data_IF_512488817331
#
_entry.id   IF_512488817331
#
_cell.length_a   1.000
_cell.length_b   1.000
_cell.length_c   1.000
_cell.angle_alpha   90.00
_cell.angle_beta   90.00
_cell.angle_gamma   90.00
#
_symmetry.space_group_name_H-M   'P 1'
#
loop_
_entity.id
_entity.type
_entity.pdbx_description
1 polymer ?
#
# COMPACT_ATOMS: atom_id res chain seq x y z
N UNK A 1 36.14 -20.64 9.77
CA UNK A 1 35.40 -19.03 10.16
C UNK A 1 33.81 -19.79 9.30
N UNK A 2 32.91 -20.03 10.16
CA UNK A 2 31.52 -19.58 10.05
C UNK A 2 31.25 -18.30 9.69
N UNK A 3 30.85 -18.15 8.43
CA UNK A 3 29.76 -17.13 8.52
C UNK A 3 28.48 -17.36 8.54
N UNK A 4 27.76 -17.14 10.01
CA UNK A 4 26.38 -17.26 9.49
C UNK A 4 25.87 -16.15 8.97
N UNK A 5 25.62 -16.05 8.47
CA UNK A 5 24.85 -15.01 7.40
C UNK A 5 23.26 -15.35 7.60
N UNK A 6 22.87 -15.52 8.63
CA UNK A 6 21.13 -14.92 9.01
C UNK A 6 20.89 -13.57 8.23
N UNK A 7 20.91 -13.33 6.97
CA UNK A 7 20.38 -12.75 6.10
C UNK A 7 18.53 -12.68 6.75
N UNK A 8 18.39 -11.86 7.60
CA UNK A 8 17.04 -11.52 8.74
C UNK A 8 16.04 -11.41 6.84
N UNK A 9 15.19 -12.37 6.05
CA UNK A 9 14.24 -12.45 5.25
C UNK A 9 13.04 -11.01 6.00
N UNK A 10 12.86 -9.59 4.86
CA UNK A 10 12.43 -8.74 5.61
C UNK A 10 11.19 -9.65 5.49
N UNK A 11 10.32 -8.90 6.97
CA UNK A 11 9.47 -9.18 7.04
C UNK A 11 8.06 -9.28 6.26
N UNK A 12 7.10 -10.02 6.07
CA UNK A 12 5.99 -10.32 4.88
C UNK A 12 5.57 -8.49 4.89
N UNK A 13 5.45 -7.74 6.33
CA UNK A 13 4.88 -6.14 5.19
C UNK A 13 6.07 -5.34 4.94
N UNK A 14 7.21 -5.60 5.12
CA UNK A 14 8.54 -5.25 4.52
C UNK A 14 7.99 -5.43 2.97
N UNK A 15 8.45 -7.01 2.68
CA UNK A 15 8.18 -7.36 1.42
C UNK A 15 7.12 -6.54 0.37
N UNK A 16 5.84 -6.64 1.12
CA UNK A 16 4.72 -5.99 0.24
C UNK A 16 4.92 -4.68 0.53
N UNK A 17 5.42 -3.73 1.42
CA UNK A 17 5.02 -2.47 1.28
C UNK A 17 6.70 -2.33 -0.55
N UNK A 18 7.46 -3.02 -0.12
CA UNK A 18 8.67 -2.65 -1.40
C UNK A 18 7.96 -2.99 -2.14
N UNK A 19 7.09 -4.12 -2.87
CA UNK A 19 6.41 -4.63 -3.94
C UNK A 19 5.77 -3.20 -4.27
N UNK A 20 4.97 -2.76 -3.35
CA UNK A 20 4.31 -1.59 -3.97
C UNK A 20 4.94 -0.22 -4.45
N UNK A 21 6.24 0.00 -3.44
CA UNK A 21 6.99 1.20 -3.83
C UNK A 21 8.06 0.80 -4.95
N UNK A 22 8.28 0.15 -5.14
CA UNK A 22 8.95 -0.25 -6.38
C UNK A 22 8.23 -0.20 -7.64
N UNK A 23 6.63 -0.32 -7.81
CA UNK A 23 6.29 0.66 -9.11
C UNK A 23 5.78 1.69 -9.23
N UNK A 24 6.38 2.50 -8.02
CA UNK A 24 6.19 4.23 -8.10
C UNK A 24 7.88 4.30 -9.00
N UNK A 25 8.79 3.47 -9.41
CA UNK A 25 10.16 3.49 -9.89
C UNK A 25 10.60 4.54 -9.74
N UNK A 26 11.00 4.60 -8.14
CA UNK A 26 11.97 5.63 -7.36
C UNK A 26 13.44 5.51 -7.92
N UNK A 27 13.79 6.82 -8.23
CA UNK A 27 15.46 7.29 -8.52
C UNK A 27 15.96 7.23 -7.29
N UNK A 28 15.31 7.14 -5.86
CA UNK A 28 16.28 6.93 -4.37
C UNK A 28 15.23 6.05 -3.42
N UNK A 29 15.81 5.27 -2.56
CA UNK A 29 14.98 4.44 -1.81
C UNK A 29 14.32 5.63 -0.69
N UNK A 30 12.43 5.21 -0.96
CA UNK A 30 12.33 6.34 0.28
C UNK A 30 12.31 6.51 1.43
N UNK A 31 12.10 7.52 2.02
CA UNK A 31 12.24 7.35 3.84
C UNK A 31 11.51 6.49 4.53
N UNK A 32 11.32 5.95 5.52
CA UNK A 32 10.46 4.94 6.23
C UNK A 32 9.68 6.50 6.88
N UNK A 33 8.25 6.48 7.10
CA UNK A 33 7.57 7.67 7.89
C UNK A 33 6.89 6.94 9.02
N UNK A 34 7.25 8.34 9.82
CA UNK A 34 6.89 7.82 11.48
C UNK A 34 5.60 9.05 11.53
N UNK A 35 4.94 8.30 12.72
CA UNK A 35 3.42 9.19 13.01
C UNK A 35 2.11 9.31 12.41
N UNK A 36 1.80 8.44 11.15
CA UNK A 36 0.53 8.77 10.21
C UNK A 36 -0.45 8.10 11.42
N UNK A 37 -0.45 7.85 12.36
CA UNK A 37 -1.71 7.20 13.49
C UNK A 37 -1.81 5.60 12.41
N UNK A 38 -0.93 4.81 11.77
CA UNK A 38 -0.58 3.50 11.12
C UNK A 38 0.51 3.35 11.68
N UNK A 39 0.23 1.51 11.39
CA UNK A 39 1.50 0.72 11.25
C UNK A 39 2.44 1.24 10.29
N UNK A 40 4.01 0.86 10.94
CA UNK A 40 5.18 1.03 10.00
C UNK A 40 4.76 1.84 8.20
N UNK A 41 4.84 2.59 7.94
CA UNK A 41 5.20 2.85 6.57
C UNK A 41 6.15 4.11 6.14
N UNK A 42 5.46 4.31 4.79
CA UNK A 42 6.66 4.71 4.09
C UNK A 42 6.12 6.09 3.30
N UNK A 43 5.94 7.47 3.22
CA UNK A 43 5.44 8.50 3.04
C UNK A 43 6.36 9.05 1.45
N UNK A 44 5.92 9.13 0.55
CA UNK A 44 6.47 9.41 -0.86
C UNK A 44 5.71 10.47 -1.00
N UNK A 45 6.70 11.98 -0.70
CA UNK A 45 6.28 13.34 -1.09
C UNK A 45 5.64 13.67 -2.68
N UNK A 46 7.04 13.06 -3.63
CA UNK A 46 6.54 12.89 -4.77
C UNK A 46 5.56 13.00 -5.78
N UNK A 47 5.42 11.40 -5.22
CA UNK A 47 4.11 10.66 -5.65
C UNK A 47 2.67 11.25 -4.75
N UNK A 48 2.55 11.82 -4.29
CA UNK A 48 1.64 12.19 -2.90
C UNK A 48 0.75 11.23 -2.09
N UNK A 49 1.89 9.76 -2.11
CA UNK A 49 1.30 8.69 -1.40
C UNK A 49 2.38 8.20 -0.23
N UNK A 50 1.08 7.28 0.54
CA UNK A 50 1.37 7.08 1.77
C UNK A 50 1.28 5.69 1.75
N UNK A 51 2.22 4.56 1.59
CA UNK A 51 2.31 3.10 1.69
C UNK A 51 2.34 2.29 2.91
N UNK A 52 1.38 1.99 3.69
CA UNK A 52 1.61 0.98 5.17
C UNK A 52 1.01 -0.22 4.61
N UNK A 53 2.08 -1.49 5.46
CA UNK A 53 1.81 -2.42 5.50
C UNK A 53 1.30 -3.39 7.08
N UNK A 54 0.36 -4.03 7.11
CA UNK A 54 -0.19 -4.54 8.72
C UNK A 54 -0.52 -6.20 8.46
N UNK A 55 0.06 -6.66 9.12
CA UNK A 55 -0.20 -8.58 9.18
C UNK A 55 -1.74 -8.61 9.82
N UNK A 56 -2.61 -7.48 9.67
CA UNK A 56 -3.85 -7.46 10.85
C UNK A 56 -4.85 -7.76 9.49
N UNK A 57 -5.76 -8.86 8.91
CA UNK A 57 -6.29 -9.10 7.84
C UNK A 57 -7.52 -8.06 7.89
N UNK A 58 -7.87 -7.93 8.96
CA UNK A 58 -9.23 -7.26 8.85
C UNK A 58 -9.48 -5.59 8.67
N UNK A 59 -10.70 -5.32 8.73
CA UNK A 59 -10.57 -3.85 8.08
C UNK A 59 -10.93 -2.67 9.61
N UNK A 60 -9.67 -3.07 10.67
CA UNK A 60 -9.73 -2.55 11.78
C UNK A 60 -9.02 -0.99 11.64
N UNK A 61 -8.68 -0.52 10.41
CA UNK A 61 -7.56 0.40 10.28
C UNK A 61 -8.67 1.89 9.17
N UNK A 62 -9.43 1.06 8.62
CA UNK A 62 -10.37 1.79 7.51
C UNK A 62 -10.79 3.73 8.38
N UNK A 63 -10.86 3.85 9.93
CA UNK A 63 -11.29 5.37 9.82
C UNK A 63 -9.99 5.97 9.92
N UNK A 64 -8.89 5.10 10.44
CA UNK A 64 -7.58 5.69 10.35
C UNK A 64 -7.08 6.06 9.31
N UNK A 65 -6.59 5.59 8.04
CA UNK A 65 -6.37 5.54 6.90
C UNK A 65 -7.42 6.48 6.31
N UNK A 66 -8.52 6.96 6.08
CA UNK A 66 -9.41 7.88 5.67
C UNK A 66 -9.28 9.09 6.77
N UNK A 67 -8.87 9.26 8.32
CA UNK A 67 -8.27 10.44 8.61
C UNK A 67 -6.76 10.68 8.43
N UNK A 68 -5.91 9.92 8.27
CA UNK A 68 -4.60 9.77 7.24
C UNK A 68 -4.35 10.71 6.60
N UNK A 69 -5.47 10.19 5.54
CA UNK A 69 -5.57 10.93 4.15
C UNK A 69 -6.26 12.28 4.05
N UNK A 70 -7.36 12.76 4.63
CA UNK A 70 -7.71 14.05 4.85
C UNK A 70 -6.61 14.93 5.92
N UNK A 71 -5.72 13.91 7.06
CA UNK A 71 -4.95 15.26 7.73
C UNK A 71 -3.35 15.39 6.97
N UNK A 72 -2.90 14.75 6.25
CA UNK A 72 -1.82 14.52 5.16
C UNK A 72 -2.33 14.90 4.05
N UNK A 73 -3.35 15.23 3.82
CA UNK A 73 -3.67 15.68 2.19
C UNK A 73 -3.00 14.82 1.11
N UNK A 74 -2.89 13.59 1.38
CA UNK A 74 -2.54 12.55 0.25
C UNK A 74 -2.91 11.22 0.06
N UNK A 75 -2.77 10.90 -0.98
CA UNK A 75 -3.38 8.59 -1.18
C UNK A 75 -2.67 8.41 0.30
N UNK A 76 -3.55 7.49 0.43
CA UNK A 76 -3.23 6.23 1.03
C UNK A 76 -3.02 4.62 0.58
N UNK A 77 -2.16 4.05 0.24
CA UNK A 77 -2.46 2.76 0.71
C UNK A 77 -2.08 1.45 1.91
N UNK A 78 -2.84 0.93 2.19
CA UNK A 78 -2.59 0.21 3.21
C UNK A 78 -2.84 -1.51 2.87
N UNK A 79 -1.62 -1.95 2.47
CA UNK A 79 -1.77 -3.60 2.56
C UNK A 79 -1.93 -4.30 3.72
N UNK A 80 -2.98 -5.11 3.30
CA UNK A 80 -3.12 -6.49 4.91
C UNK A 80 -2.66 -7.66 4.07
N UNK A 81 -2.16 -8.56 4.89
CA UNK A 81 -1.69 -10.01 4.64
C UNK A 81 -1.68 -10.77 5.82
N UNK A 82 -2.28 -10.81 6.64
CA UNK A 82 -2.71 -11.65 7.90
C UNK A 82 -1.14 -12.19 8.38
N UNK A 83 -1.25 -12.80 9.22
CA UNK A 83 -0.08 -13.49 10.31
C UNK A 83 0.84 -14.34 9.55
N UNK A 84 1.44 -13.77 8.66
CA UNK A 84 2.02 -15.19 7.87
C UNK A 84 3.07 -15.62 8.50
N UNK A 85 3.72 -16.57 8.63
CA UNK A 85 3.34 -18.35 8.07
C UNK A 85 2.07 -18.68 8.85
N UNK A 86 1.63 -18.51 10.14
CA UNK A 86 1.11 -19.14 10.89
C UNK A 86 -0.88 -19.01 10.52
N UNK A 87 -1.17 -18.11 9.36
CA UNK A 87 -2.32 -18.28 8.46
C UNK A 87 -2.38 -17.51 6.83
N UNK A 88 -2.77 -18.51 6.11
CA UNK A 88 -3.09 -18.13 4.21
C UNK A 88 -3.74 -17.43 4.96
N UNK A 89 -3.97 -15.68 4.77
CA UNK A 89 -4.85 -14.63 4.35
C UNK A 89 -4.91 -14.06 3.32
N UNK A 90 -5.82 -13.96 1.89
CA UNK A 90 -5.16 -13.26 0.95
C UNK A 90 -5.05 -11.69 0.97
N UNK A 91 -3.43 -11.47 0.13
CA UNK A 91 -3.04 -10.19 0.72
C UNK A 91 -4.47 -9.31 -0.16
N UNK A 92 -4.92 -8.04 0.79
CA UNK A 92 -5.44 -6.97 0.53
C UNK A 92 -5.16 -5.87 0.42
N UNK A 93 -5.23 -4.95 -0.40
CA UNK A 93 -5.43 -3.08 -0.43
C UNK A 93 -6.51 -2.50 0.01
N UNK A 94 -6.50 -1.85 0.79
CA UNK A 94 -7.39 -0.68 1.04
C UNK A 94 -6.62 0.89 0.67
N UNK A 95 -7.55 1.47 -0.19
CA UNK A 95 -6.98 3.02 -0.86
C UNK A 95 -7.75 4.09 0.04
N UNK A 96 -7.29 5.06 0.39
CA UNK A 96 -8.38 6.37 0.74
C UNK A 96 -7.51 7.38 -0.49
N UNK A 97 -8.25 7.76 -0.86
CA UNK A 97 -8.16 8.25 -2.12
C UNK A 97 -8.51 9.86 -1.74
N UNK A 98 -7.47 11.11 -1.56
CA UNK A 98 -7.16 12.28 -1.17
C UNK A 98 -8.31 13.11 -1.98
N UNK A 99 -9.41 14.05 -1.52
CA UNK A 99 -10.21 14.70 -2.47
C UNK A 99 -10.61 15.48 -1.45
N UNK A 100 -10.58 16.72 -2.44
CA UNK A 100 -10.71 18.17 -1.86
C UNK A 100 -12.68 18.29 -1.08
N UNK A 101 -13.12 17.10 -1.53
CA UNK A 101 -14.65 17.08 -0.07
C UNK A 101 -14.35 16.59 0.74
N UNK A 102 -13.24 15.92 0.99
CA UNK A 102 -13.00 14.46 1.65
C UNK A 102 -12.53 13.24 0.78
N UNK A 103 -11.77 12.29 1.67
CA UNK A 103 -11.16 11.01 1.23
C UNK A 103 -12.23 9.97 1.05
N UNK A 104 -11.69 9.55 -0.24
CA UNK A 104 -13.05 8.46 -0.41
C UNK A 104 -12.22 6.59 0.09
N UNK A 105 -12.31 6.12 0.59
CA UNK A 105 -12.45 4.80 1.00
C UNK A 105 -13.02 3.58 -0.47
N UNK A 106 -11.99 3.07 -1.08
CA UNK A 106 -11.60 2.08 -1.59
C UNK A 106 -11.17 0.70 -1.24
N UNK A 107 -11.55 0.25 -0.65
CA UNK A 107 -11.22 -1.15 0.12
C UNK A 107 -11.52 -2.56 -0.28
N UNK A 108 -10.28 -3.69 -0.20
CA UNK A 108 -10.46 -4.53 -0.07
C UNK A 108 -10.14 -4.69 -2.00
N UNK A 109 -9.22 -4.32 -2.56
CA UNK A 109 -8.53 -4.65 -3.32
C UNK A 109 -7.60 -5.41 -3.55
N UNK A 110 -7.60 -6.40 -4.66
CA UNK A 110 -6.44 -7.60 -4.98
C UNK A 110 -5.24 -6.36 -5.82
N UNK A 111 -4.04 -6.92 -5.86
CA UNK A 111 -2.90 -6.38 -6.28
C UNK A 111 -3.46 -7.32 -8.15
N UNK A 112 -3.21 -6.93 -9.36
CA UNK A 112 -3.13 -7.22 -10.36
C UNK A 112 -1.79 -7.08 -11.28
N UNK A 113 -0.85 -7.15 -12.07
CA UNK A 113 0.27 -7.37 -12.49
C UNK A 113 -0.19 -7.21 -14.32
N UNK A 114 -0.52 -6.17 -15.15
CA UNK A 114 -0.99 -6.32 -16.71
C UNK A 114 0.49 -6.54 -17.56
N UNK A 115 -0.15 -6.87 -18.42
CA UNK A 115 1.35 -7.58 -19.65
C UNK A 115 2.25 -6.48 -20.11
N UNK A 116 2.11 -5.19 -19.28
CA UNK A 116 3.36 -4.49 -19.48
C UNK A 116 4.35 -4.63 -18.40
N UNK A 117 4.19 -5.23 -16.70
CA UNK A 117 4.10 -4.86 -15.79
C UNK A 117 3.64 -3.95 -15.19
N UNK A 118 2.76 -3.06 -15.01
CA UNK A 118 1.86 -2.19 -14.41
C UNK A 118 1.54 -2.96 -13.31
N UNK A 119 1.23 -2.01 -12.33
CA UNK A 119 0.94 -2.10 -11.13
C UNK A 119 -0.59 -1.80 -11.04
N UNK A 120 -1.26 -2.55 -10.45
CA UNK A 120 -3.09 -2.34 -10.39
C UNK A 120 -3.35 -2.56 -9.15
N UNK A 121 -4.32 -2.53 -8.48
CA UNK A 121 -5.17 -2.66 -7.39
C UNK A 121 -6.63 -2.70 -8.09
N UNK A 122 -7.06 -3.96 -7.89
CA UNK A 122 -8.54 -4.15 -8.49
C UNK A 122 -9.64 -4.70 -7.47
N UNK A 123 -10.86 -4.02 -8.11
CA UNK A 123 -12.05 -4.64 -7.06
C UNK A 123 -12.25 -5.98 -6.81
N UNK A 124 -13.18 -6.82 -6.48
CA UNK A 124 -14.08 -7.80 -7.05
C UNK A 124 -14.86 -7.88 -7.92
N UNK A 125 -15.45 -6.38 -8.24
CA UNK A 125 -16.22 -5.98 -9.49
C UNK A 125 -15.46 -5.62 -10.16
N UNK A 126 -15.71 -5.29 -11.32
CA UNK A 126 -15.27 -4.58 -12.38
C UNK A 126 -15.49 -2.75 -12.75
N UNK A 127 -15.56 -2.21 -11.48
CA UNK A 127 -16.23 -0.51 -11.74
C UNK A 127 -15.33 0.35 -10.98
N UNK A 128 -13.75 -0.13 -10.40
CA UNK A 128 -13.08 1.34 -10.36
C UNK A 128 -11.56 0.29 -10.95
N UNK A 129 -10.48 0.84 -11.39
CA UNK A 129 -9.32 0.20 -11.32
C UNK A 129 -8.12 1.66 -10.99
N UNK A 130 -7.60 0.85 -9.92
CA UNK A 130 -6.26 1.90 -9.11
C UNK A 130 -5.07 1.62 -9.80
N UNK A 131 -4.21 2.32 -10.53
CA UNK A 131 -2.80 2.17 -11.47
C UNK A 131 -2.08 2.45 -10.04
N UNK A 132 -1.27 1.63 -9.91
CA UNK A 132 0.23 2.66 -9.02
C UNK A 132 0.75 2.86 -9.73
N UNK A 133 1.38 4.20 -10.64
CA UNK A 133 2.69 4.71 -11.80
C UNK A 133 3.39 5.47 -10.44
N UNK A 134 4.34 5.59 -11.44
CA UNK A 134 5.52 6.76 -10.92
C UNK A 134 5.08 8.00 -10.64
N UNK A 135 3.61 8.41 -11.00
CA UNK A 135 2.94 9.48 -10.47
C UNK A 135 1.90 9.60 -9.32
N UNK A 136 2.21 8.47 -8.75
CA UNK A 136 1.25 8.35 -7.59
C UNK A 136 0.34 7.17 -8.03
N UNK A 137 -1.12 7.29 -7.84
CA UNK A 137 -2.33 6.95 -7.83
C UNK A 137 -2.68 7.01 -8.91
N UNK A 138 -3.33 6.60 -10.21
CA UNK A 138 -4.56 6.75 -11.18
C UNK A 138 -5.70 6.06 -10.97
N UNK A 139 -6.61 6.82 -11.22
CA UNK A 139 -8.00 6.34 -10.73
C UNK A 139 -8.66 6.12 -12.60
N UNK A 140 -9.11 4.80 -12.88
CA UNK A 140 -9.67 4.71 -14.07
C UNK A 140 -10.54 3.79 -13.91
N UNK A 141 -12.00 4.02 -14.93
CA UNK A 141 -12.92 3.55 -14.67
C UNK A 141 -13.54 2.91 -15.96
N UNK A 142 -13.69 1.63 -16.41
CA UNK A 142 -13.83 1.38 -17.93
C UNK A 142 -14.78 1.73 -18.43
#
# INVERSE_FOLDING_TARGET
MHSTLHDTLPTTSVALLNYVLTALAPDEPYPYAGNTGLPGGVESLENNLIVVATPVAERLYDEAVMRCAATRKRDVVLVRHGFHPEILEPVRADVALHSVTGPILVPDLSFYRDADGGLHLVPARPDLFVGITRHGLEVSMP
#
